data_IF_986831751441
#
_entry.id   IF_986831751441
#
_cell.length_a   1.000
_cell.length_b   1.000
_cell.length_c   1.000
_cell.angle_alpha   90.00
_cell.angle_beta   90.00
_cell.angle_gamma   90.00
#
_symmetry.space_group_name_H-M   'P 1'
#
loop_
_entity.id
_entity.type
_entity.pdbx_description
1 polymer ?
#
# COMPACT_ATOMS: atom_id res chain seq x y z
N UNK A 1 -1.43 8.40 -23.29
CA UNK A 1 -2.83 7.68 -23.37
C UNK A 1 -2.40 6.26 -24.00
N UNK A 2 -1.65 6.34 -25.14
CA UNK A 2 -1.49 5.63 -26.00
C UNK A 2 -0.46 4.43 -25.58
N UNK A 3 0.49 4.89 -24.80
CA UNK A 3 0.71 3.75 -23.58
C UNK A 3 -0.32 2.88 -23.11
N UNK A 4 -1.03 3.25 -22.52
CA UNK A 4 -2.00 3.13 -21.79
C UNK A 4 -2.79 2.29 -22.29
N UNK A 5 -3.09 2.58 -23.24
CA UNK A 5 -4.00 1.63 -23.98
C UNK A 5 -3.46 0.79 -25.15
N UNK A 6 -2.05 0.59 -25.39
CA UNK A 6 -1.46 -0.59 -25.75
C UNK A 6 -1.32 -1.59 -24.79
N UNK A 7 -0.49 -0.97 -23.31
CA UNK A 7 -0.63 -1.35 -21.85
C UNK A 7 -1.86 -2.58 -21.47
N UNK A 8 -3.12 -1.99 -21.93
CA UNK A 8 -4.13 -2.39 -21.62
C UNK A 8 -4.88 -3.53 -22.57
N UNK A 9 -4.41 -3.49 -23.83
CA UNK A 9 -4.59 -4.43 -24.92
C UNK A 9 -3.52 -5.76 -24.58
N UNK A 10 -2.21 -5.77 -23.97
CA UNK A 10 -1.04 -6.37 -24.19
C UNK A 10 -1.49 -7.61 -22.88
N UNK A 11 -2.11 -6.51 -21.91
CA UNK A 11 -2.43 -7.04 -20.51
C UNK A 11 -4.11 -8.50 -20.24
N UNK A 12 -5.05 -7.76 -21.60
CA UNK A 12 -5.85 -9.16 -21.66
C UNK A 12 -5.50 -10.08 -23.05
N UNK A 13 -4.15 -10.08 -24.07
CA UNK A 13 -4.22 -10.62 -25.14
C UNK A 13 -4.16 -11.88 -24.62
N UNK A 14 -4.13 -12.67 -23.44
CA UNK A 14 -4.29 -13.92 -22.86
C UNK A 14 -5.32 -14.28 -22.27
N UNK A 15 -6.59 -12.99 -22.20
CA UNK A 15 -8.13 -13.38 -21.51
C UNK A 15 -8.37 -12.48 -20.76
N UNK A 16 -9.43 -12.73 -20.24
CA UNK A 16 -9.41 -12.18 -18.44
C UNK A 16 -9.22 -12.90 -17.35
N UNK A 17 -9.04 -13.76 -17.78
CA UNK A 17 -8.21 -14.81 -15.90
C UNK A 17 -8.01 -13.83 -15.43
N UNK A 18 -6.74 -13.03 -15.42
CA UNK A 18 -6.30 -12.07 -14.62
C UNK A 18 -6.95 -11.50 -13.87
N UNK A 19 -8.17 -10.56 -14.13
CA UNK A 19 -8.67 -9.93 -13.30
C UNK A 19 -9.94 -10.62 -12.81
N UNK A 20 -10.41 -11.92 -13.43
CA UNK A 20 -11.55 -12.84 -12.74
C UNK A 20 -10.67 -13.39 -11.31
N UNK A 21 -9.50 -14.01 -11.26
CA UNK A 21 -8.81 -13.79 -10.04
C UNK A 21 -8.75 -12.98 -9.24
N UNK A 22 -7.95 -12.45 -9.96
CA UNK A 22 -8.17 -10.78 -8.83
C UNK A 22 -9.74 -10.94 -7.79
N UNK A 23 -10.87 -10.63 -8.00
CA UNK A 23 -11.52 -10.28 -7.99
C UNK A 23 -12.36 -11.35 -7.29
N UNK A 24 -12.02 -13.27 -7.68
CA UNK A 24 -12.53 -13.88 -7.06
C UNK A 24 -11.22 -13.77 -5.72
N UNK A 25 -10.34 -13.52 -5.56
CA UNK A 25 -9.21 -13.54 -4.43
C UNK A 25 -9.76 -12.46 -3.02
N UNK A 26 -10.09 -11.29 -3.82
CA UNK A 26 -10.66 -10.13 -3.31
C UNK A 26 -11.96 -10.27 -2.16
N UNK A 27 -12.73 -11.49 -3.24
CA UNK A 27 -14.21 -11.65 -2.22
C UNK A 27 -13.85 -12.73 -1.17
N UNK A 28 -12.49 -12.69 -0.85
CA UNK A 28 -12.60 -14.39 -0.36
C UNK A 28 -11.57 -13.88 1.06
N UNK A 29 -11.79 -14.36 2.44
CA UNK A 29 -10.70 -14.35 3.31
C UNK A 29 -9.28 -14.53 3.04
N UNK A 30 -8.22 -13.69 3.33
CA UNK A 30 -6.86 -13.47 2.46
C UNK A 30 -5.77 -14.70 3.54
N UNK A 31 -6.23 -15.22 4.25
CA UNK A 31 -5.65 -16.37 5.10
C UNK A 31 -4.85 -15.77 5.90
N UNK A 32 -4.79 -14.42 6.34
CA UNK A 32 -3.84 -14.05 7.56
C UNK A 32 -4.33 -12.72 7.83
N UNK A 33 -3.41 -12.00 8.84
CA UNK A 33 -4.30 -10.87 9.41
C UNK A 33 -3.34 -10.06 9.32
N UNK A 34 -3.49 -8.76 9.78
CA UNK A 34 -2.41 -7.86 9.46
C UNK A 34 -1.56 -8.38 11.01
N UNK A 35 -1.71 -8.12 11.92
CA UNK A 35 -1.52 -8.37 13.55
C UNK A 35 -0.64 -9.83 13.40
N UNK A 36 -0.44 -10.51 12.28
CA UNK A 36 0.40 -11.92 11.73
C UNK A 36 1.54 -11.41 11.18
N UNK A 37 2.04 -9.89 11.14
CA UNK A 37 3.28 -9.33 10.78
C UNK A 37 4.24 -9.65 12.42
N UNK A 38 5.10 -10.19 12.02
CA UNK A 38 6.26 -10.64 13.38
C UNK A 38 6.13 -9.59 14.18
N UNK A 39 6.21 -9.66 15.84
CA UNK A 39 6.18 -9.18 16.99
C UNK A 39 7.25 -8.00 16.75
N UNK A 40 8.70 -8.41 16.81
CA UNK A 40 9.65 -7.91 16.77
C UNK A 40 10.32 -6.77 15.68
N UNK A 41 9.38 -7.10 14.64
CA UNK A 41 9.18 -5.64 13.05
C UNK A 41 8.95 -4.59 14.45
N UNK A 42 9.54 -3.16 13.80
CA UNK A 42 8.40 -1.84 13.54
C UNK A 42 7.81 -2.12 12.22
N UNK A 43 6.80 -1.15 11.97
CA UNK A 43 6.32 -0.94 10.79
C UNK A 43 5.89 0.66 10.51
N UNK A 44 6.65 0.72 9.23
CA UNK A 44 5.99 2.59 9.04
C UNK A 44 5.46 2.29 7.90
N UNK A 45 3.96 3.15 8.38
CA UNK A 45 3.20 3.35 7.72
C UNK A 45 3.16 5.03 7.31
N UNK A 46 3.00 5.03 6.12
CA UNK A 46 3.24 6.73 4.94
C UNK A 46 1.79 6.62 4.34
N UNK A 47 1.39 7.70 4.92
CA UNK A 47 -0.02 8.25 4.12
C UNK A 47 -0.15 9.72 3.48
N UNK A 48 -1.19 9.58 2.27
CA UNK A 48 -1.04 11.21 2.02
C UNK A 48 -2.79 10.94 2.63
N UNK A 49 -2.75 12.50 3.17
CA UNK A 49 -4.16 12.86 3.57
C UNK A 49 -5.29 12.66 1.91
N UNK A 50 -4.78 13.78 1.35
CA UNK A 50 -5.66 13.28 -0.35
C UNK A 50 -5.69 12.43 -0.83
N UNK A 51 -5.08 11.09 -0.18
CA UNK A 51 -5.46 9.72 -1.12
C UNK A 51 -6.54 9.04 -1.30
N UNK A 52 -7.01 9.41 -2.68
CA UNK A 52 -8.58 8.37 -2.94
C UNK A 52 -8.35 7.34 -3.13
N UNK A 53 -6.96 7.05 -3.58
CA UNK A 53 -6.80 5.49 -4.29
C UNK A 53 -6.30 4.09 -2.95
N UNK A 54 -5.65 5.10 -1.53
CA UNK A 54 -5.63 3.79 -0.83
C UNK A 54 -6.01 5.05 0.82
N UNK A 55 -7.08 5.30 0.43
CA UNK A 55 -7.82 6.05 1.94
C UNK A 55 -7.05 6.24 3.30
N UNK A 56 -6.64 7.14 4.06
CA UNK A 56 -6.07 7.09 5.39
C UNK A 56 -6.88 6.06 6.31
N UNK A 57 -7.92 6.00 6.44
CA UNK A 57 -8.83 5.63 7.28
C UNK A 57 -8.16 3.84 7.13
N UNK A 58 -7.67 3.69 6.27
CA UNK A 58 -7.04 2.12 6.07
C UNK A 58 -5.64 2.03 6.69
N UNK A 59 -5.07 3.08 6.84
CA UNK A 59 -3.66 3.42 7.73
C UNK A 59 -4.30 3.46 9.15
N UNK A 60 -5.29 4.29 9.46
CA UNK A 60 -5.33 4.67 11.12
C UNK A 60 -5.57 3.40 11.56
N UNK A 61 -6.59 2.68 10.36
CA UNK A 61 -6.71 1.31 10.90
C UNK A 61 -5.95 -0.36 11.54
N UNK A 62 -5.21 0.38 10.35
CA UNK A 62 -3.47 -0.74 10.55
C UNK A 62 -3.29 -0.36 11.40
N UNK A 63 -2.57 1.21 11.99
CA UNK A 63 -1.56 1.12 12.94
C UNK A 63 -2.84 0.70 14.42
N UNK A 64 -3.67 1.45 14.43
CA UNK A 64 -4.83 0.53 15.69
C UNK A 64 -4.49 -0.62 16.07
N UNK A 65 -4.55 -1.99 15.17
CA UNK A 65 -4.50 -3.15 15.14
C UNK A 65 -2.71 -3.54 15.39
N UNK A 66 -1.81 -2.81 14.80
CA UNK A 66 -0.30 -3.31 15.37
C UNK A 66 0.14 -2.81 16.68
N UNK A 67 -0.35 -1.78 16.92
CA UNK A 67 -0.31 -1.30 18.31
C UNK A 67 0.85 -0.15 18.39
N UNK A 68 1.88 -0.22 19.33
CA UNK A 68 2.87 0.68 19.16
C UNK A 68 4.18 0.36 19.12
N UNK A 69 4.19 -0.67 17.89
CA UNK A 69 4.69 -1.19 17.03
C UNK A 69 5.07 -0.47 15.50
N UNK A 70 4.26 0.49 15.55
CA UNK A 70 3.58 1.07 14.51
C UNK A 70 3.87 2.39 14.18
N UNK A 71 4.38 3.25 13.37
CA UNK A 71 4.59 4.91 13.16
C UNK A 71 3.93 5.21 12.09
N UNK A 72 2.15 5.73 12.09
CA UNK A 72 2.09 6.17 11.36
C UNK A 72 2.58 7.58 10.73
N UNK A 73 2.87 7.74 9.73
CA UNK A 73 2.90 9.61 9.31
C UNK A 73 2.23 9.40 7.91
N UNK A 74 1.78 10.42 8.34
CA UNK A 74 0.16 11.20 7.64
C UNK A 74 1.28 12.74 6.85
N UNK A 75 0.95 13.18 5.82
CA UNK A 75 1.51 13.93 4.70
C UNK A 75 0.60 14.91 4.22
N UNK A 76 0.16 16.24 3.53
CA UNK A 76 -0.84 16.89 2.66
C UNK A 76 -0.64 16.45 1.45
N UNK A 77 -0.96 15.32 1.08
CA UNK A 77 0.13 14.48 -0.56
C UNK A 77 -1.24 13.81 -0.82
N UNK A 78 -1.34 13.41 -2.03
CA UNK A 78 -2.27 12.62 -3.03
C UNK A 78 -1.44 11.36 -3.09
N UNK A 79 -1.70 10.34 -3.92
CA UNK A 79 -1.34 8.59 -4.01
C UNK A 79 -0.06 9.40 -4.43
N UNK A 80 0.26 9.50 -5.54
CA UNK A 80 1.32 9.41 -5.86
C UNK A 80 2.76 10.31 -5.10
N UNK A 81 2.41 11.28 -4.58
CA UNK A 81 2.86 11.97 -3.59
C UNK A 81 3.95 11.72 -2.58
N UNK A 82 3.67 10.88 -2.42
CA UNK A 82 4.24 10.15 -1.13
C UNK A 82 5.26 9.51 -1.86
N UNK A 83 5.01 8.64 -2.73
CA UNK A 83 5.94 7.96 -3.20
C UNK A 83 7.63 8.85 -4.21
N UNK A 84 6.84 10.27 -4.50
CA UNK A 84 7.53 10.97 -5.20
C UNK A 84 8.24 12.35 -4.45
N UNK A 85 7.16 12.72 -3.57
CA UNK A 85 8.19 13.87 -2.53
C UNK A 85 8.47 13.69 -1.85
N UNK A 86 8.30 12.65 -0.96
CA UNK A 86 8.84 11.84 0.20
C UNK A 86 9.61 10.83 -0.04
N UNK A 87 10.51 10.46 -1.13
CA UNK A 87 11.18 9.61 -1.53
C UNK A 87 12.14 9.54 -0.60
N UNK A 88 13.16 10.09 -0.43
CA UNK A 88 13.89 10.38 0.23
C UNK A 88 13.52 10.10 1.72
N UNK A 89 12.90 10.57 2.84
CA UNK A 89 12.56 10.56 4.31
C UNK A 89 12.15 9.37 4.04
N UNK A 90 11.60 8.52 3.27
CA UNK A 90 10.96 7.05 2.60
C UNK A 90 12.01 6.17 3.17
N UNK A 91 12.75 6.78 2.16
CA UNK A 91 14.44 5.61 1.85
C UNK A 91 15.44 5.62 3.53
N UNK A 92 15.56 6.74 3.89
CA UNK A 92 15.90 7.57 5.41
C UNK A 92 15.11 6.78 6.28
N UNK A 93 13.69 6.61 6.73
CA UNK A 93 12.96 5.96 7.39
C UNK A 93 13.37 4.51 7.66
N UNK A 94 13.52 3.76 6.50
CA UNK A 94 14.25 2.71 5.79
C UNK A 94 15.85 2.10 6.62
N UNK A 95 16.37 2.98 6.22
CA UNK A 95 17.94 2.74 6.56
C UNK A 95 17.88 2.74 8.17
N UNK A 96 17.47 3.62 8.93
CA UNK A 96 17.15 4.17 10.29
C UNK A 96 15.82 3.36 10.86
N UNK A 97 15.61 2.55 10.73
CA UNK A 97 14.99 1.39 11.37
C UNK A 97 15.76 -0.59 10.97
N UNK A 98 16.84 -0.28 10.48
CA UNK A 98 17.86 -1.19 9.72
C UNK A 98 18.81 -1.44 11.01
N UNK A 99 19.37 0.11 11.32
CA UNK A 99 20.69 -0.08 12.65
C UNK A 99 19.65 -0.56 14.01
#
# INVERSE_FOLDING_TARGET
MRLTVRANDQAFRQGYDGVWDDGKRSCRPWGFRVEDVRRDLRVQLWYGREDVYVPLVYGVQIAARLGGRTELRVEEESHAGIGVHWKRENLEGLRDAMD
#
